data_IF_579911158954
#
_entry.id   IF_579911158954
#
_cell.length_a   1.000
_cell.length_b   1.000
_cell.length_c   1.000
_cell.angle_alpha   90.00
_cell.angle_beta   90.00
_cell.angle_gamma   90.00
#
_symmetry.space_group_name_H-M   'P 1'
#
loop_
_entity.id
_entity.type
_entity.pdbx_description
1 polymer ?
#
# COMPACT_ATOMS: atom_id res chain seq x y z
N UNK A 1 -6.74 -27.92 13.10
CA UNK A 1 -6.61 -28.17 11.69
C UNK A 1 -5.60 -26.93 11.45
N UNK A 2 -4.71 -27.35 10.78
CA UNK A 2 -3.06 -26.81 9.86
C UNK A 2 -3.76 -25.65 9.23
N UNK A 3 -3.74 -24.26 9.31
CA UNK A 3 -3.53 -23.49 8.56
C UNK A 3 -1.89 -23.49 7.82
N UNK A 4 -2.09 -24.00 6.40
CA UNK A 4 -0.52 -24.39 6.13
C UNK A 4 -0.65 -22.67 5.76
N UNK A 5 0.76 -22.35 6.07
CA UNK A 5 1.46 -20.52 5.23
C UNK A 5 1.47 -20.94 3.90
N UNK A 6 0.62 -19.88 4.11
CA UNK A 6 0.92 -19.49 2.43
C UNK A 6 2.63 -18.93 1.60
N UNK A 7 3.32 -19.74 1.21
CA UNK A 7 4.56 -19.36 1.41
C UNK A 7 4.58 -18.33 -0.11
N UNK A 8 4.45 -17.03 -0.37
CA UNK A 8 4.49 -16.25 -1.25
C UNK A 8 5.90 -16.50 -1.80
N UNK A 9 5.82 -15.95 -3.16
CA UNK A 9 7.46 -15.55 -3.82
C UNK A 9 7.29 -13.81 -3.44
N UNK A 10 7.60 -13.59 -2.15
CA UNK A 10 7.52 -12.11 -1.93
C UNK A 10 9.07 -12.05 -1.25
N UNK A 11 9.96 -10.91 -1.91
CA UNK A 11 11.35 -10.68 -1.13
C UNK A 11 10.97 -9.84 0.14
N UNK A 12 11.88 -8.55 -0.06
CA UNK A 12 11.48 -7.36 1.23
C UNK A 12 10.27 -6.39 0.21
N UNK A 13 9.27 -6.16 1.15
CA UNK A 13 8.39 -5.42 0.78
C UNK A 13 7.79 -4.31 1.64
N UNK A 14 8.20 -2.82 1.26
CA UNK A 14 7.69 -1.95 1.92
C UNK A 14 6.44 -1.48 1.81
N UNK A 15 5.84 -0.96 3.04
CA UNK A 15 4.33 -0.28 3.04
C UNK A 15 4.44 1.05 3.20
N UNK A 16 3.84 2.22 2.75
CA UNK A 16 3.66 3.63 3.31
C UNK A 16 2.95 3.40 4.59
N UNK A 17 3.46 4.05 5.67
CA UNK A 17 2.81 4.85 7.02
C UNK A 17 2.30 5.74 6.94
N UNK A 18 1.38 6.24 6.92
CA UNK A 18 0.64 7.92 7.03
C UNK A 18 0.49 8.14 8.46
N UNK A 19 0.54 9.20 8.96
CA UNK A 19 0.59 9.83 10.00
C UNK A 19 -0.53 10.15 10.69
N UNK A 20 -2.00 9.48 10.39
CA UNK A 20 -3.10 9.32 10.75
C UNK A 20 -3.35 7.86 11.13
N UNK A 21 -4.17 7.64 12.65
CA UNK A 21 -4.18 6.42 13.19
C UNK A 21 -5.02 5.50 12.34
N UNK A 22 -6.01 5.85 11.44
CA UNK A 22 -6.44 4.48 10.58
C UNK A 22 -6.19 4.19 9.42
N UNK A 23 -5.16 5.00 8.72
CA UNK A 23 -4.04 4.25 8.16
C UNK A 23 -3.06 3.55 8.33
N UNK A 24 -2.64 3.79 9.55
CA UNK A 24 -1.49 3.29 10.89
C UNK A 24 -2.16 1.72 10.78
N UNK A 25 -3.22 1.70 11.03
CA UNK A 25 -3.78 0.45 11.64
C UNK A 25 -3.96 -0.25 10.17
N UNK A 26 -4.28 0.12 9.31
CA UNK A 26 -4.21 -0.62 7.72
C UNK A 26 -3.20 -0.79 7.66
N UNK A 27 -2.17 -0.41 7.58
CA UNK A 27 -0.45 -0.49 7.21
C UNK A 27 -0.03 -2.02 8.09
N UNK A 28 -0.69 -1.84 9.38
CA UNK A 28 0.17 -2.90 10.41
C UNK A 28 -0.69 -3.79 10.01
N UNK A 29 -1.72 -4.14 9.89
CA UNK A 29 -2.86 -5.04 9.31
C UNK A 29 -2.43 -5.95 7.99
N UNK A 30 -1.87 -5.23 7.49
CA UNK A 30 -1.32 -5.55 5.99
C UNK A 30 0.42 -6.23 6.23
N UNK A 31 0.99 -5.32 7.11
CA UNK A 31 2.27 -6.23 7.75
C UNK A 31 1.85 -7.14 8.21
N UNK A 32 1.10 -7.54 9.04
CA UNK A 32 0.94 -8.64 10.09
C UNK A 32 0.71 -9.66 9.10
N UNK A 33 -0.36 -9.49 7.99
CA UNK A 33 -1.00 -10.55 7.37
C UNK A 33 0.62 -10.55 6.39
N UNK A 34 1.06 -10.13 5.93
CA UNK A 34 2.18 -10.22 5.13
C UNK A 34 3.52 -10.97 5.46
N UNK A 35 3.69 -10.50 6.88
CA UNK A 35 4.50 -11.36 7.61
C UNK A 35 4.51 -12.69 8.21
N UNK A 36 3.17 -12.79 8.42
CA UNK A 36 2.85 -13.72 9.29
C UNK A 36 1.81 -14.96 8.19
N UNK A 37 1.24 -14.04 7.24
CA UNK A 37 0.25 -14.95 6.87
C UNK A 37 0.62 -15.90 5.34
N UNK A 38 1.68 -15.10 4.80
CA UNK A 38 2.54 -15.25 3.42
C UNK A 38 3.97 -15.05 3.68
N UNK A 39 4.20 -15.07 4.95
CA UNK A 39 5.82 -15.16 4.96
C UNK A 39 7.02 -14.57 4.08
N UNK A 40 6.35 -13.17 4.11
CA UNK A 40 7.28 -12.19 3.39
C UNK A 40 8.13 -11.13 4.59
N UNK A 41 9.06 -10.45 3.91
CA UNK A 41 9.33 -9.34 5.14
C UNK A 41 8.95 -8.04 4.81
N UNK A 42 7.88 -7.66 5.09
CA UNK A 42 6.99 -6.40 5.14
C UNK A 42 7.73 -5.60 6.18
N UNK A 43 7.95 -3.79 5.74
CA UNK A 43 8.71 -3.50 6.89
C UNK A 43 7.81 -1.85 6.00
N UNK A 44 7.75 -0.87 6.72
CA UNK A 44 6.84 0.32 6.93
C UNK A 44 7.69 1.41 6.56
N UNK A 45 7.61 2.50 5.65
CA UNK A 45 8.24 3.60 5.47
C UNK A 45 7.53 4.92 5.95
N UNK A 46 7.51 5.56 6.39
CA UNK A 46 7.05 7.31 6.68
C UNK A 46 6.72 7.83 5.37
N UNK A 47 5.29 8.03 5.09
CA UNK A 47 5.14 8.64 3.46
C UNK A 47 3.99 9.92 3.80
N UNK A 48 3.69 10.77 2.89
CA UNK A 48 2.49 11.42 2.80
C UNK A 48 2.04 11.72 1.33
N UNK A 49 0.91 12.07 1.39
CA UNK A 49 0.06 11.55 -0.34
C UNK A 49 1.15 11.47 -1.49
N UNK A 50 1.38 12.91 -1.40
CA UNK A 50 1.75 13.21 -2.56
C UNK A 50 3.25 12.53 -2.75
N UNK A 51 4.14 13.05 -2.07
CA UNK A 51 5.80 12.09 -2.33
C UNK A 51 5.72 10.96 -2.17
N UNK A 52 4.67 10.12 -1.73
CA UNK A 52 4.39 8.52 -1.60
C UNK A 52 3.99 8.25 -2.94
N UNK A 53 3.02 8.64 -3.79
CA UNK A 53 2.23 8.40 -5.02
C UNK A 53 3.16 8.88 -5.77
N UNK A 54 4.27 9.93 -5.84
CA UNK A 54 5.20 10.20 -6.90
C UNK A 54 6.01 9.63 -7.01
N UNK A 55 7.30 8.84 -5.91
CA UNK A 55 7.81 7.85 -5.65
C UNK A 55 6.80 6.47 -6.10
N UNK A 56 5.99 5.85 -6.15
CA UNK A 56 5.62 4.61 -6.34
C UNK A 56 5.98 4.85 -8.19
N UNK A 57 5.11 5.93 -8.21
CA UNK A 57 5.07 5.79 -9.44
C UNK A 57 7.09 6.34 -10.49
N UNK A 58 7.79 7.04 -9.85
CA UNK A 58 8.56 7.51 -10.44
C UNK A 58 9.75 6.20 -10.24
N UNK A 59 9.79 6.04 -9.12
CA UNK A 59 10.95 5.34 -8.41
C UNK A 59 10.39 3.02 -8.01
N UNK A 60 9.19 3.08 -7.79
CA UNK A 60 8.24 1.68 -7.52
C UNK A 60 8.38 1.69 -5.95
N UNK A 61 8.53 2.99 -5.36
CA UNK A 61 8.87 2.51 -4.18
C UNK A 61 8.12 3.74 -3.08
N UNK A 62 7.22 3.52 -2.28
CA UNK A 62 6.86 2.01 -1.78
C UNK A 62 5.98 0.74 -2.49
N UNK A 63 5.75 -0.67 -2.23
CA UNK A 63 5.49 -1.60 -3.28
C UNK A 63 4.24 -1.21 -2.93
N UNK A 64 3.95 -0.85 -1.42
CA UNK A 64 2.49 -0.89 -1.57
C UNK A 64 1.83 0.41 -0.63
N UNK A 65 0.90 0.94 -1.01
CA UNK A 65 -0.01 2.20 0.07
C UNK A 65 -1.59 2.31 0.17
N UNK A 66 -1.54 0.99 1.58
CA UNK A 66 -2.71 0.60 2.14
C UNK A 66 -3.79 1.86 2.24
N UNK A 67 -3.66 2.89 2.35
CA UNK A 67 -4.69 3.97 2.65
C UNK A 67 -4.66 5.13 1.75
N UNK A 68 -4.26 5.05 0.80
CA UNK A 68 -3.60 6.48 0.05
C UNK A 68 -5.45 6.97 -0.83
N UNK A 69 -5.66 8.50 -0.79
CA UNK A 69 -6.56 8.91 -1.36
C UNK A 69 -5.81 9.58 -2.71
N UNK A 70 -5.99 8.95 -3.92
CA UNK A 70 -5.01 9.74 -4.56
C UNK A 70 -6.42 11.22 -6.11
N UNK A 71 -6.78 11.39 -4.94
CA UNK A 71 -8.09 12.91 -5.50
C UNK A 71 -7.12 13.97 -5.68
N UNK A 72 -5.75 14.60 -5.51
CA UNK A 72 -5.11 15.68 -5.37
C UNK A 72 -4.07 15.01 -6.33
N UNK A 73 -3.85 14.07 -7.25
CA UNK A 73 -3.12 13.43 -8.65
C UNK A 73 -3.56 13.63 -9.64
N UNK A 74 -4.63 13.87 -9.82
CA UNK A 74 -5.27 13.88 -10.88
C UNK A 74 -4.99 12.99 -12.51
N UNK A 75 -4.15 13.76 -12.93
CA UNK A 75 -3.71 13.24 -14.40
C UNK A 75 -2.51 12.50 -14.44
N UNK A 76 -1.40 13.09 -13.33
CA UNK A 76 -0.28 12.69 -12.72
C UNK A 76 -0.16 10.75 -12.70
N UNK A 77 -1.37 10.60 -11.90
CA UNK A 77 -2.04 9.10 -11.69
C UNK A 77 -2.34 8.53 -12.26
N UNK A 78 -3.53 9.43 -13.20
CA UNK A 78 -3.83 8.31 -14.19
C UNK A 78 -2.91 7.54 -15.43
N UNK A 79 -1.91 8.79 -15.47
CA UNK A 79 -0.54 8.69 -16.38
C UNK A 79 -0.04 7.88 -16.12
N UNK A 80 0.54 7.63 -14.64
CA UNK A 80 0.94 6.39 -13.68
C UNK A 80 0.32 5.42 -14.08
N UNK A 81 -0.80 5.31 -13.78
CA UNK A 81 -1.55 3.85 -14.09
C UNK A 81 -1.41 3.53 -15.52
N UNK A 82 -2.27 4.52 -16.62
CA UNK A 82 -1.74 4.04 -18.10
C UNK A 82 -0.35 3.59 -18.25
N UNK A 83 0.66 3.51 -18.01
CA UNK A 83 2.14 3.31 -18.52
C UNK A 83 2.09 2.27 -17.68
N UNK A 84 1.49 1.63 -16.34
CA UNK A 84 1.75 0.23 -15.37
C UNK A 84 2.36 0.53 -14.44
N UNK A 85 2.89 1.70 -13.84
CA UNK A 85 3.97 2.39 -13.16
C UNK A 85 3.32 2.05 -11.80
N UNK A 86 1.65 1.89 -11.75
CA UNK A 86 1.56 1.91 -10.67
C UNK A 86 -0.14 1.21 -10.93
N UNK A 87 -0.85 0.52 -9.78
CA UNK A 87 -1.95 -0.09 -9.79
C UNK A 87 -3.15 0.15 -8.78
N UNK A 88 -4.42 -0.18 -8.76
CA UNK A 88 -4.86 -0.02 -7.48
C UNK A 88 -5.66 -1.44 -7.10
N UNK A 89 -4.91 -1.95 -6.29
CA UNK A 89 -4.93 -2.87 -5.93
C UNK A 89 -6.58 -3.94 -5.24
N UNK A 90 -7.02 -2.75 -4.57
CA UNK A 90 -8.23 -3.54 -4.17
C UNK A 90 -9.04 -1.96 -3.30
N UNK A 91 -10.04 -2.21 -2.89
CA UNK A 91 -10.74 -1.26 -1.50
C UNK A 91 -10.42 -2.00 0.12
N UNK A 92 -9.54 -1.22 0.94
CA UNK A 92 -9.51 -1.94 1.65
C UNK A 92 -10.30 -1.65 3.08
N UNK A 93 -11.21 -0.69 3.01
CA UNK A 93 -12.56 -0.60 3.76
C UNK A 93 -13.74 0.38 3.11
N UNK A 94 -14.28 -0.27 2.61
CA UNK A 94 -15.51 0.24 1.90
C UNK A 94 -16.31 1.35 2.91
N UNK A 95 -16.33 1.46 3.69
CA UNK A 95 -17.21 2.63 5.27
C UNK A 95 -16.06 3.43 5.47
N UNK A 96 -15.28 3.38 5.45
CA UNK A 96 -13.85 4.54 5.90
C UNK A 96 -13.09 4.67 5.22
N UNK A 97 -12.75 4.81 3.42
CA UNK A 97 -12.01 5.17 2.66
C UNK A 97 -12.65 6.14 2.03
N UNK A 98 -13.77 6.94 2.37
CA UNK A 98 -14.31 8.10 1.99
C UNK A 98 -13.64 8.98 2.66
N UNK A 99 -13.22 10.06 1.55
CA UNK A 99 -12.71 11.54 1.86
C UNK A 99 -13.89 12.36 1.91
N UNK A 100 -14.23 13.27 3.00
CA UNK A 100 -15.59 13.84 3.16
C UNK A 100 -14.60 15.59 2.45
#
# INVERSE_FOLDING_TARGET
>A
MSAGSAHAACGDISLALFSWQSAEANAYVDQFILNNGYGCNATTVAGDTVPTVTSMIEKGQPDIAPSVVVTLLGDFYAKGVAEGRVSRIGTGISDGSVSG
#
